data_IF_589318584617
#
_entry.id   IF_589318584617
#
_cell.length_a   1.000
_cell.length_b   1.000
_cell.length_c   1.000
_cell.angle_alpha   90.00
_cell.angle_beta   90.00
_cell.angle_gamma   90.00
#
_symmetry.space_group_name_H-M   'P 1'
#
loop_
_entity.id
_entity.type
_entity.pdbx_description
1 polymer ?
#
# COMPACT_ATOMS: atom_id res chain seq x y z
N UNK A 1 -20.98 2.85 0.79
CA UNK A 1 -20.83 4.23 -0.56
C UNK A 1 -19.44 4.98 0.54
N UNK A 2 -18.29 5.44 -0.15
CA UNK A 2 -17.52 5.71 0.27
C UNK A 2 -17.30 7.04 0.06
N UNK A 3 -17.06 7.84 1.03
CA UNK A 3 -16.95 9.57 1.39
C UNK A 3 -15.95 9.82 1.33
N UNK A 4 -15.28 10.97 0.64
CA UNK A 4 -13.95 11.53 0.15
C UNK A 4 -13.43 12.22 1.66
N UNK A 5 -12.80 11.67 2.27
CA UNK A 5 -12.45 12.05 3.78
C UNK A 5 -10.96 12.16 3.71
N UNK A 6 -10.09 12.64 2.31
CA UNK A 6 -8.43 12.51 2.25
C UNK A 6 -8.70 13.70 1.39
N UNK A 7 -7.78 15.00 1.23
CA UNK A 7 -7.82 15.56 0.37
C UNK A 7 -7.05 15.62 -0.99
N UNK A 8 -6.76 16.14 -1.70
CA UNK A 8 -6.01 16.19 -3.30
C UNK A 8 -4.41 15.48 -3.41
N UNK A 9 -3.95 16.33 -1.94
CA UNK A 9 -2.57 15.69 -1.51
C UNK A 9 -2.40 14.67 -0.86
N UNK A 10 -3.28 14.37 0.10
CA UNK A 10 -3.14 13.26 0.57
C UNK A 10 -3.55 12.40 0.07
N UNK A 11 -4.66 12.26 -1.55
CA UNK A 11 -4.64 11.35 -2.58
C UNK A 11 -3.32 10.83 -3.00
N UNK A 12 -3.10 12.02 -3.30
CA UNK A 12 -1.60 11.71 -4.54
C UNK A 12 -0.33 10.80 -3.68
N UNK A 13 -0.44 11.12 -2.51
CA UNK A 13 0.61 10.85 -1.35
C UNK A 13 0.39 9.14 -1.14
N UNK A 14 -0.99 8.67 -0.88
CA UNK A 14 -1.38 7.62 -0.87
C UNK A 14 -1.30 6.89 -2.11
N UNK A 15 -1.93 7.43 -3.32
CA UNK A 15 -1.34 6.79 -4.46
C UNK A 15 -0.29 6.21 -4.94
N UNK A 16 0.87 7.13 -4.83
CA UNK A 16 2.08 6.97 -5.62
C UNK A 16 2.34 6.21 -4.54
N UNK A 17 2.14 6.47 -3.07
CA UNK A 17 3.09 5.29 -2.16
C UNK A 17 2.62 3.89 -2.51
N UNK A 18 1.43 3.63 -2.71
CA UNK A 18 0.31 2.22 -2.81
C UNK A 18 1.00 2.11 -4.05
N UNK A 19 1.23 2.70 -5.20
CA UNK A 19 2.08 1.82 -6.18
C UNK A 19 3.56 1.76 -6.40
N UNK A 20 4.31 2.46 -5.35
CA UNK A 20 5.71 2.18 -5.27
C UNK A 20 5.80 0.79 -4.48
N UNK A 21 4.70 1.13 -3.18
CA UNK A 21 4.63 -0.86 -2.34
C UNK A 21 4.38 -1.74 -3.16
N UNK A 22 3.63 -1.51 -4.30
CA UNK A 22 3.34 -2.60 -4.66
C UNK A 22 4.47 -3.61 -5.62
N UNK A 23 5.04 -2.27 -6.86
CA UNK A 23 6.26 -2.70 -7.31
C UNK A 23 7.30 -3.40 -6.80
N UNK A 24 7.43 -2.43 -5.06
CA UNK A 24 8.37 -3.27 -4.52
C UNK A 24 8.04 -4.55 -4.10
N UNK A 25 6.99 -4.55 -3.73
CA UNK A 25 6.41 -5.87 -2.88
C UNK A 25 6.64 -7.27 -4.15
N UNK A 26 6.20 -6.82 -5.90
CA UNK A 26 6.56 -7.50 -6.89
C UNK A 26 7.53 -8.17 -7.35
N UNK A 27 8.65 -7.15 -6.79
CA UNK A 27 10.03 -7.43 -7.11
C UNK A 27 10.65 -8.20 -5.88
N UNK A 28 10.17 -7.93 -4.92
CA UNK A 28 10.62 -9.02 -3.55
C UNK A 28 9.84 -10.48 -3.84
N UNK A 29 8.86 -10.63 -4.38
CA UNK A 29 8.45 -11.71 -4.72
C UNK A 29 8.96 -12.61 -5.97
N UNK A 30 9.41 -11.92 -6.81
CA UNK A 30 10.37 -12.39 -7.78
C UNK A 30 11.24 -12.83 -7.96
N UNK A 31 12.41 -12.25 -6.52
CA UNK A 31 13.31 -12.49 -6.01
C UNK A 31 13.44 -13.88 -5.22
N UNK A 32 12.38 -14.00 -4.14
CA UNK A 32 11.60 -15.35 -3.62
C UNK A 32 11.65 -15.96 -4.50
N UNK A 33 10.86 -15.95 -5.15
CA UNK A 33 10.46 -17.17 -6.48
C UNK A 33 11.71 -17.59 -6.95
N UNK A 34 12.47 -16.87 -7.50
CA UNK A 34 14.11 -17.34 -8.01
C UNK A 34 14.87 -18.00 -7.40
N UNK A 35 14.11 -18.04 -5.80
CA UNK A 35 15.61 -18.42 -5.31
C UNK A 35 16.59 -17.73 -5.05
N UNK A 36 17.04 -16.52 -5.55
CA UNK A 36 18.19 -15.93 -5.35
C UNK A 36 18.59 -15.68 -4.06
N UNK A 37 17.46 -15.59 -2.76
CA UNK A 37 17.81 -15.29 -1.49
C UNK A 37 16.98 -16.53 -0.75
N UNK A 38 17.66 -17.04 -0.47
CA UNK A 38 16.63 -18.26 0.25
C UNK A 38 16.30 -17.61 2.00
N UNK A 39 15.29 -16.92 1.63
CA UNK A 39 14.61 -16.62 3.63
C UNK A 39 13.53 -16.91 2.61
N UNK A 40 12.91 -17.11 3.57
CA UNK A 40 10.94 -17.21 3.71
C UNK A 40 10.28 -16.16 4.48
N UNK A 41 11.16 -15.13 4.93
CA UNK A 41 10.98 -13.45 5.11
C UNK A 41 10.36 -13.08 3.69
N UNK A 42 11.21 -13.12 2.84
CA UNK A 42 10.79 -12.41 1.94
C UNK A 42 9.51 -12.73 1.27
N UNK A 43 9.40 -13.85 1.77
CA UNK A 43 7.42 -13.98 1.57
C UNK A 43 6.76 -13.36 2.03
N UNK A 44 6.74 -13.03 3.65
CA UNK A 44 6.28 -12.61 4.34
C UNK A 44 6.31 -10.85 4.18
N UNK A 45 7.44 -10.91 3.57
CA UNK A 45 7.82 -9.02 2.91
C UNK A 45 6.65 -8.72 1.87
N UNK A 46 6.64 -9.46 0.96
CA UNK A 46 6.57 -8.92 -0.49
C UNK A 46 4.96 -8.90 0.12
N UNK A 47 4.17 -10.30 0.89
CA UNK A 47 2.96 -10.00 0.97
C UNK A 47 2.26 -9.05 1.80
N UNK A 48 3.37 -8.36 2.78
CA UNK A 48 2.78 -7.23 3.30
C UNK A 48 2.81 -5.77 2.31
N UNK A 49 3.86 -5.86 1.73
CA UNK A 49 4.12 -4.68 0.45
C UNK A 49 3.06 -4.63 -0.69
N UNK A 50 2.30 -5.92 -1.28
CA UNK A 50 1.64 -5.79 -1.88
C UNK A 50 0.36 -5.98 -1.22
N UNK A 51 -0.29 -5.92 0.18
CA UNK A 51 -1.49 -5.83 0.73
C UNK A 51 -1.31 -4.06 0.81
N UNK A 52 -0.23 -3.74 1.53
CA UNK A 52 -0.08 -2.38 2.48
C UNK A 52 -0.65 -1.14 0.57
N UNK A 53 0.65 -1.80 -0.08
CA UNK A 53 0.28 -1.26 -1.40
C UNK A 53 -0.84 -0.81 -2.00
N UNK A 54 -1.70 -2.45 -2.21
CA UNK A 54 -2.90 -2.30 -2.75
C UNK A 54 -3.93 -1.77 -2.32
N UNK A 55 -3.85 -1.62 -0.92
CA UNK A 55 -4.69 -0.71 0.30
C UNK A 55 -4.60 0.86 0.13
N UNK A 56 -3.43 1.23 -0.43
CA UNK A 56 -2.93 2.72 -0.47
C UNK A 56 -3.55 3.12 -2.02
N UNK A 57 -3.18 2.32 -2.42
CA UNK A 57 -3.53 2.62 -4.01
C UNK A 57 -5.29 2.42 -4.24
N UNK A 58 -5.93 1.68 -3.48
CA UNK A 58 -7.43 2.11 -3.08
C UNK A 58 -7.54 3.31 -2.37
N UNK A 59 -7.30 3.80 -1.22
CA UNK A 59 -7.62 4.59 -0.89
C UNK A 59 -7.13 6.09 -1.20
N UNK A 60 -5.97 6.09 -1.97
CA UNK A 60 -5.65 6.97 -2.94
C UNK A 60 -6.39 7.38 -4.19
N UNK A 61 -7.07 6.06 -4.79
CA UNK A 61 -8.12 6.16 -5.92
C UNK A 61 -9.15 6.39 -5.20
N UNK A 62 -9.86 6.48 -4.23
CA UNK A 62 -11.04 6.30 -3.89
C UNK A 62 -11.44 7.56 -2.70
N UNK A 63 -10.12 8.17 -2.32
CA UNK A 63 -10.16 9.61 -1.37
C UNK A 63 -10.37 8.86 -0.25
N UNK A 64 -10.60 7.80 0.16
CA UNK A 64 -11.14 7.01 1.58
C UNK A 64 -10.12 6.00 2.51
N UNK A 65 -9.77 6.80 3.61
CA UNK A 65 -9.21 6.20 4.81
C UNK A 65 -9.83 5.57 5.52
N UNK A 66 -9.43 4.44 5.91
CA UNK A 66 -10.12 3.71 6.69
C UNK A 66 -9.90 4.36 8.38
N UNK A 67 -8.43 4.88 8.52
CA UNK A 67 -8.40 5.60 9.98
C UNK A 67 -8.64 6.52 9.99
N UNK A 68 -9.63 7.67 9.20
CA UNK A 68 -9.91 8.61 9.36
C UNK A 68 -11.63 8.48 9.45
N UNK A 69 -11.82 7.16 8.72
CA UNK A 69 -13.23 6.80 9.23
C UNK A 69 -13.72 6.46 10.42
N UNK A 70 -12.53 5.77 11.10
CA UNK A 70 -13.02 5.47 12.49
C UNK A 70 -12.10 6.25 13.17
N UNK A 71 -12.25 7.45 12.89
CA UNK A 71 -11.65 8.33 13.89
C UNK A 71 -10.66 9.07 13.86
N UNK A 72 -9.29 8.20 13.51
CA UNK A 72 -8.26 8.69 13.64
C UNK A 72 -7.96 9.93 13.06
N UNK A 73 -7.31 11.40 12.86
CA UNK A 73 -6.75 11.85 12.37
C UNK A 73 -5.38 11.87 11.86
N UNK A 74 -5.14 11.92 10.82
CA UNK A 74 -4.11 11.81 9.75
C UNK A 74 -3.46 12.96 9.30
N UNK A 75 -2.27 13.90 8.88
CA UNK A 75 -1.80 14.78 8.69
C UNK A 75 -2.21 14.50 6.83
N UNK A 76 -2.05 13.33 6.68
CA UNK A 76 -2.63 13.12 5.01
C UNK A 76 -3.48 12.23 4.36
#
# INVERSE_FOLDING_TARGET
VLECNIDARGKAIRLSGGMASVITGLGVATVAYFGLVDSSYLWYASAGLLAGGTLGVFEGWSGWCVARAIGIWTPI
#
